data_IF_763822251494
#
_entry.id   IF_763822251494
#
_cell.length_a   1.000
_cell.length_b   1.000
_cell.length_c   1.000
_cell.angle_alpha   90.00
_cell.angle_beta   90.00
_cell.angle_gamma   90.00
#
_symmetry.space_group_name_H-M   'P 1'
#
loop_
_entity.id
_entity.type
_entity.pdbx_description
1 polymer ?
#
# COMPACT_ATOMS: atom_id res chain seq x y z
N UNK A 1 -21.87 14.67 10.98
CA UNK A 1 -20.60 13.89 10.55
C UNK A 1 -20.89 12.95 9.86
N UNK A 2 -20.35 12.89 8.69
CA UNK A 2 -20.59 11.49 7.91
C UNK A 2 -19.66 10.54 8.69
N UNK A 3 -20.07 9.24 9.23
CA UNK A 3 -19.05 8.30 9.09
C UNK A 3 -18.56 7.82 7.99
N UNK A 4 -17.46 8.00 7.02
CA UNK A 4 -16.82 7.47 5.76
C UNK A 4 -16.10 6.55 6.77
N UNK A 5 -16.43 4.84 6.68
CA UNK A 5 -15.51 4.12 6.56
C UNK A 5 -15.15 3.55 5.79
N UNK A 6 -13.92 3.15 5.59
CA UNK A 6 -12.60 2.67 4.96
C UNK A 6 -12.34 1.46 5.03
N UNK A 7 -12.72 0.46 4.43
CA UNK A 7 -12.32 -0.68 4.07
C UNK A 7 -11.11 -0.85 3.22
N UNK A 8 -10.49 -1.92 4.34
CA UNK A 8 -9.01 -2.22 3.76
C UNK A 8 -9.10 -3.85 3.38
N UNK A 9 -8.51 -3.92 2.19
CA UNK A 9 -8.52 -5.45 1.48
C UNK A 9 -7.17 -5.85 1.38
N UNK A 10 -6.19 -6.18 2.18
CA UNK A 10 -5.15 -7.54 1.75
C UNK A 10 -4.49 -7.88 0.98
N UNK A 11 -3.70 -8.53 0.01
CA UNK A 11 -3.42 -9.25 -0.16
C UNK A 11 -2.46 -10.50 0.30
N UNK A 12 -2.91 -11.91 0.25
CA UNK A 12 -1.73 -12.80 1.15
C UNK A 12 -0.39 -12.57 1.57
N UNK A 13 0.11 -11.69 0.13
CA UNK A 13 1.56 -11.38 -0.08
C UNK A 13 1.88 -9.92 0.81
N UNK A 14 0.93 -9.03 0.93
CA UNK A 14 1.11 -7.62 2.24
C UNK A 14 1.20 -8.30 3.14
N UNK A 15 0.05 -9.64 3.26
CA UNK A 15 0.18 -9.66 5.04
C UNK A 15 1.01 -10.46 5.98
N UNK A 16 1.98 -11.11 4.84
CA UNK A 16 3.59 -11.84 4.95
C UNK A 16 4.15 -11.26 5.11
N UNK A 17 4.66 -9.98 4.28
CA UNK A 17 5.80 -8.86 4.03
C UNK A 17 5.45 -8.26 5.29
N UNK A 18 4.29 -7.42 5.74
CA UNK A 18 3.91 -6.57 6.74
C UNK A 18 3.96 -7.00 8.10
N UNK A 19 3.91 -8.63 8.34
CA UNK A 19 4.36 -8.73 9.65
C UNK A 19 5.58 -9.20 9.77
N UNK A 20 6.79 -8.95 8.89
CA UNK A 20 8.03 -8.94 9.02
C UNK A 20 8.51 -8.08 9.14
N UNK A 21 8.25 -6.71 8.75
CA UNK A 21 8.31 -5.33 8.50
C UNK A 21 7.82 -4.15 9.52
N UNK A 22 7.00 -4.38 10.51
CA UNK A 22 5.80 -3.93 11.20
C UNK A 22 4.90 -4.77 12.47
N UNK A 23 5.21 -3.75 13.35
CA UNK A 23 3.51 -4.25 14.47
C UNK A 23 3.11 -3.56 13.70
N UNK A 24 1.24 -4.49 14.13
CA UNK A 24 0.29 -4.15 14.41
C UNK A 24 0.05 -2.63 14.68
N UNK A 25 0.23 -1.91 15.35
CA UNK A 25 0.56 -0.25 16.24
C UNK A 25 0.63 0.03 15.04
N UNK A 26 1.69 0.06 14.02
CA UNK A 26 2.34 0.48 12.65
C UNK A 26 1.28 0.60 11.74
N UNK A 27 1.10 -0.33 11.49
CA UNK A 27 -0.11 -0.67 10.53
C UNK A 27 -0.96 0.04 10.73
N UNK A 28 -1.48 0.35 12.05
CA UNK A 28 -2.55 0.51 12.31
C UNK A 28 -2.74 2.39 11.89
N UNK A 29 -1.46 3.23 12.53
CA UNK A 29 -1.02 4.80 12.42
C UNK A 29 -1.07 4.66 10.68
N UNK A 30 -0.52 3.55 10.03
CA UNK A 30 -0.65 4.00 8.27
C UNK A 30 -2.07 3.77 7.88
N UNK A 31 -3.07 2.97 7.86
CA UNK A 31 -4.52 2.96 8.03
C UNK A 31 -5.41 4.44 8.13
N UNK A 32 -4.84 4.93 9.68
CA UNK A 32 -5.65 6.46 9.97
C UNK A 32 -4.71 7.42 8.77
N UNK A 33 -3.71 7.05 8.73
CA UNK A 33 -3.28 7.82 7.85
C UNK A 33 -3.81 8.06 6.18
N UNK A 34 -4.18 7.63 6.07
CA UNK A 34 -4.81 6.50 4.59
C UNK A 34 -6.40 7.11 4.63
N UNK A 35 -6.84 6.74 5.90
CA UNK A 35 -8.27 6.75 6.27
C UNK A 35 -8.45 8.85 5.99
N UNK A 36 -7.26 9.36 6.87
CA UNK A 36 -7.62 11.15 6.62
C UNK A 36 -7.30 11.30 5.20
N UNK A 37 -6.77 11.05 4.47
CA UNK A 37 -6.01 11.27 2.78
C UNK A 37 -5.84 10.19 2.53
N UNK A 38 -6.74 9.30 1.60
CA UNK A 38 -7.04 8.10 0.64
C UNK A 38 -5.93 8.53 -0.60
N UNK A 39 -5.77 9.75 -0.85
CA UNK A 39 -4.51 9.91 -1.94
C UNK A 39 -3.33 9.71 -1.41
N UNK A 40 -2.85 9.49 -0.42
CA UNK A 40 -1.17 10.00 0.28
C UNK A 40 -0.76 9.37 -0.52
N UNK A 41 0.57 9.56 -0.76
CA UNK A 41 1.49 9.08 -1.19
C UNK A 41 1.87 9.39 -2.56
N UNK A 42 2.79 9.07 -3.69
CA UNK A 42 3.18 9.16 -4.74
C UNK A 42 2.70 7.76 -5.82
N UNK A 43 1.93 8.12 -6.83
CA UNK A 43 1.30 7.58 -7.90
C UNK A 43 2.61 6.79 -9.03
N UNK A 44 2.08 5.72 -8.88
CA UNK A 44 3.55 5.22 -9.27
C UNK A 44 2.85 4.97 -11.11
N UNK A 45 3.75 5.71 -11.97
CA UNK A 45 3.25 5.26 -13.29
C UNK A 45 3.46 4.30 -14.29
N UNK A 46 2.34 4.21 -15.22
CA UNK A 46 1.99 3.35 -15.74
C UNK A 46 1.38 2.02 -15.04
N UNK A 47 1.23 1.54 -13.80
CA UNK A 47 0.34 0.87 -13.05
C UNK A 47 -0.95 1.18 -13.02
N UNK A 48 -1.78 2.17 -13.90
CA UNK A 48 -3.40 1.96 -13.87
C UNK A 48 -3.96 2.80 -12.89
N UNK A 49 -3.17 3.19 -11.54
CA UNK A 49 -3.43 4.03 -10.20
C UNK A 49 -2.78 3.84 -9.31
N UNK A 50 -2.00 2.54 -8.92
CA UNK A 50 -1.45 2.40 -7.94
C UNK A 50 -0.76 3.70 -7.15
N UNK A 51 -0.14 3.35 -6.06
CA UNK A 51 0.35 4.19 -5.08
C UNK A 51 1.43 4.01 -4.05
N UNK A 52 2.11 4.53 -4.16
CA UNK A 52 3.07 4.14 -2.97
C UNK A 52 3.41 5.36 -1.87
N UNK A 53 3.08 4.44 -0.71
CA UNK A 53 3.45 5.09 0.64
C UNK A 53 4.33 4.98 1.30
N UNK A 54 4.92 6.06 2.57
CA UNK A 54 6.47 5.47 3.12
C UNK A 54 5.47 5.58 4.28
N UNK A 55 5.43 4.54 5.47
CA UNK A 55 5.20 4.13 6.46
C UNK A 55 6.49 4.21 7.15
N UNK A 56 6.32 4.80 8.54
CA UNK A 56 7.53 5.04 9.62
C UNK A 56 7.26 3.63 10.59
N UNK A 57 8.89 3.08 10.87
CA UNK A 57 8.74 2.02 11.07
C UNK A 57 9.81 1.41 12.73
N UNK A 58 9.62 1.59 14.01
CA UNK A 58 10.69 1.59 14.93
C UNK A 58 11.27 -0.23 14.55
N UNK A 59 12.24 -0.20 14.79
CA UNK A 59 12.97 -1.86 14.76
C UNK A 59 13.92 -1.42 15.70
N UNK A 60 13.56 -1.93 16.98
CA UNK A 60 14.21 -1.87 18.04
C UNK A 60 15.22 -0.61 18.15
N UNK A 61 15.12 0.68 18.17
CA UNK A 61 15.52 1.91 18.33
C UNK A 61 16.44 2.31 17.01
N UNK A 62 16.68 1.55 16.04
CA UNK A 62 16.32 1.93 14.43
C UNK A 62 15.92 2.55 13.71
N UNK A 63 15.05 3.63 13.15
CA UNK A 63 14.27 4.00 12.55
C UNK A 63 14.96 3.79 11.31
N UNK A 64 13.32 2.64 10.73
CA UNK A 64 13.54 2.14 9.76
C UNK A 64 12.11 2.60 8.62
N UNK A 65 12.22 2.19 7.66
CA UNK A 65 11.05 2.84 7.11
C UNK A 65 10.27 1.67 5.74
N UNK A 66 9.43 1.61 5.75
CA UNK A 66 8.69 0.26 4.94
C UNK A 66 7.95 1.42 3.75
N UNK A 67 7.79 0.31 2.72
CA UNK A 67 7.22 1.02 1.47
C UNK A 67 5.80 0.19 1.18
N UNK A 68 4.49 0.96 1.11
CA UNK A 68 3.15 0.21 1.26
C UNK A 68 2.91 0.67 0.31
N UNK A 69 2.95 -0.86 -1.16
CA UNK A 69 2.21 -0.21 -2.62
C UNK A 69 0.86 -0.76 -2.01
N UNK A 70 -0.38 0.28 -2.75
CA UNK A 70 -1.74 0.32 -2.68
C UNK A 70 -2.61 0.68 -3.48
N UNK A 71 -3.70 0.39 -3.56
CA UNK A 71 -5.03 1.01 -4.82
C UNK A 71 -5.98 1.42 -3.89
N UNK A 72 -5.83 2.47 -4.59
CA UNK A 72 -7.75 3.36 -3.90
C UNK A 72 -8.31 2.81 -5.27
N UNK A 73 -9.25 1.98 -4.93
CA UNK A 73 -10.34 1.32 -5.62
C UNK A 73 -11.69 2.20 -5.66
N UNK A 74 -12.24 2.03 -4.27
CA UNK A 74 -13.27 3.95 -4.22
C UNK A 74 -12.99 4.54 -3.87
N UNK A 75 -13.50 5.87 -3.01
CA UNK A 75 -13.33 6.43 -1.81
C UNK A 75 -13.38 5.70 -0.60
N UNK A 76 -13.66 4.37 -0.87
CA UNK A 76 -14.59 3.67 0.78
C UNK A 76 -13.78 2.67 0.93
N UNK A 77 -12.74 2.01 -0.48
CA UNK A 77 -11.96 1.07 -0.24
C UNK A 77 -10.67 0.85 -0.93
N UNK A 78 -9.65 0.22 0.02
CA UNK A 78 -8.06 0.28 -0.25
C UNK A 78 -7.61 -0.84 -0.23
N UNK A 79 -6.94 -1.40 -1.00
CA UNK A 79 -6.43 -2.51 -1.59
C UNK A 79 -4.92 -2.73 -1.33
N UNK A 80 -3.93 -3.03 0.47
CA UNK A 80 -3.09 -3.06 0.18
C UNK A 80 -1.90 -4.30 -0.28
N UNK A 81 -1.57 -3.92 -1.33
CA UNK A 81 -1.09 -5.22 -2.62
C UNK A 81 0.55 -5.70 -2.01
N UNK A 82 1.56 -4.53 -1.48
CA UNK A 82 2.65 -4.97 -0.90
C UNK A 82 3.63 -3.75 -0.68
N UNK A 83 4.48 -4.96 1.02
CA UNK A 83 4.89 -4.06 1.47
C UNK A 83 6.71 -4.42 1.30
N UNK A 84 7.44 -3.54 1.38
CA UNK A 84 9.37 -3.92 1.24
C UNK A 84 10.26 -2.80 2.34
N UNK A 85 10.88 -3.25 2.66
CA UNK A 85 12.05 -2.33 3.25
C UNK A 85 12.41 -1.40 2.62
N UNK A 86 13.02 -0.21 2.73
CA UNK A 86 13.61 1.02 2.34
C UNK A 86 14.55 0.64 1.50
N UNK A 87 15.44 -0.80 1.65
CA UNK A 87 17.00 -1.21 1.01
C UNK A 87 16.54 -1.95 0.28
N UNK A 88 15.12 -2.77 0.08
CA UNK A 88 14.96 -3.86 -1.42
C UNK A 88 14.53 -3.68 -2.20
N UNK A 89 14.15 -2.53 -2.44
CA UNK A 89 13.60 -2.15 -3.63
C UNK A 89 13.52 -0.54 -4.00
N UNK A 90 14.59 0.30 -5.24
CA UNK A 90 14.81 1.07 -5.10
C UNK A 90 13.45 1.39 -6.33
N UNK A 91 13.25 0.86 -7.24
CA UNK A 91 12.01 1.22 -8.53
C UNK A 91 11.52 0.10 -8.81
N UNK A 92 10.29 -0.27 -9.20
CA UNK A 92 9.31 -1.42 -9.92
C UNK A 92 10.09 -1.82 -11.74
N UNK A 93 10.81 -2.70 -11.73
CA UNK A 93 11.01 -2.81 -13.19
C UNK A 93 9.31 -3.14 -14.28
N UNK A 94 10.21 -2.87 -15.33
CA UNK A 94 9.18 -2.57 -16.24
C UNK A 94 8.21 -3.68 -16.18
N UNK A 95 8.16 -4.73 -16.15
CA UNK A 95 7.67 -5.91 -16.14
C UNK A 95 6.92 -6.17 -14.37
N UNK A 96 7.37 -5.98 -13.53
CA UNK A 96 6.64 -5.80 -12.19
C UNK A 96 5.15 -5.05 -12.34
N UNK A 97 5.24 -3.48 -12.86
CA UNK A 97 4.48 -2.42 -13.47
C UNK A 97 3.61 -3.06 -13.93
N UNK A 98 4.09 -3.94 -15.63
CA UNK A 98 2.86 -4.37 -16.42
C UNK A 98 2.11 -5.50 -14.99
N UNK A 99 2.49 -6.30 -14.84
CA UNK A 99 1.77 -7.62 -13.74
C UNK A 99 0.82 -6.80 -12.95
N UNK A 100 1.34 -5.35 -12.21
CA UNK A 100 0.23 -4.47 -11.23
C UNK A 100 -0.60 -4.03 -12.02
N UNK A 101 -0.39 -3.62 -13.30
CA UNK A 101 -1.57 -2.66 -14.06
C UNK A 101 -2.47 -3.83 -14.40
N UNK A 102 -1.99 -5.18 -15.06
CA UNK A 102 -3.06 -6.22 -14.94
C UNK A 102 -4.00 -6.22 -13.35
N UNK A 103 -3.11 -6.21 -12.51
CA UNK A 103 -4.01 -6.68 -11.10
C UNK A 103 -5.26 -5.11 -11.10
N UNK A 104 -4.09 -4.44 -11.23
CA UNK A 104 -5.44 -3.29 -11.05
C UNK A 104 -6.54 -3.41 -11.92
N UNK A 105 -6.59 -3.18 -12.81
CA UNK A 105 -7.43 -3.97 -14.31
C UNK A 105 -8.63 -4.71 -13.74
N UNK A 106 -7.92 -5.96 -13.10
CA UNK A 106 -9.00 -6.92 -12.15
C UNK A 106 -9.79 -6.29 -11.03
N UNK A 107 -8.86 -5.33 -10.34
CA UNK A 107 -9.41 -4.97 -9.43
C UNK A 107 -10.59 -3.80 -9.36
N UNK A 108 -10.13 -3.01 -10.71
CA UNK A 108 -11.45 -2.15 -11.24
C UNK A 108 -12.71 -2.99 -11.80
N UNK A 109 -12.82 -4.29 -11.56
CA UNK A 109 -13.63 -5.18 -12.76
C UNK A 109 -13.83 -5.12 -14.07
N UNK A 110 -12.85 -4.42 -14.84
CA UNK A 110 -12.69 -3.92 -16.23
C UNK A 110 -12.20 -5.61 -16.84
N UNK A 111 -12.66 -6.16 -16.63
CA UNK A 111 -12.38 -7.92 -17.83
C UNK A 111 -12.15 -7.25 -18.94
#
# INVERSE_FOLDING_TARGET
>A
MAWHAIEFIETTLFTKQIKQLATDDELRALQEELIAQPTKGDLIAGTGGLRKVRMATDNQGKSSSARVIYFLATAEVIYLLLAYAKNEKESLTAAEKAELKQLTRILKGEV
#
